data_IF_209111220177
#
_entry.id   IF_209111220177
#
_cell.length_a   1.000
_cell.length_b   1.000
_cell.length_c   1.000
_cell.angle_alpha   90.00
_cell.angle_beta   90.00
_cell.angle_gamma   90.00
#
_symmetry.space_group_name_H-M   'P 1'
#
loop_
_entity.id
_entity.type
_entity.pdbx_description
1 polymer ?
#
# COMPACT_ATOMS: atom_id res chain seq x y z
N UNK A 1 4.34 -14.66 2.12
CA UNK A 1 5.19 -13.94 2.37
C UNK A 1 4.22 -12.49 3.25
N UNK A 2 5.31 -11.70 4.31
CA UNK A 2 4.47 -10.78 4.98
C UNK A 2 4.90 -9.46 5.03
N UNK A 3 6.49 -10.07 5.04
CA UNK A 3 7.69 -9.32 5.57
C UNK A 3 8.89 -9.63 5.06
N UNK A 4 9.91 -9.13 5.38
CA UNK A 4 11.25 -9.33 4.66
C UNK A 4 11.87 -10.79 5.04
N UNK A 5 11.81 -10.51 6.61
CA UNK A 5 12.49 -11.84 7.20
C UNK A 5 11.64 -13.27 7.03
N UNK A 6 10.64 -13.16 6.57
CA UNK A 6 10.21 -14.23 5.97
C UNK A 6 10.62 -14.58 4.32
N UNK A 7 10.19 -13.96 4.22
CA UNK A 7 11.17 -14.10 2.50
C UNK A 7 12.74 -14.57 2.95
N UNK A 8 13.67 -13.81 3.14
CA UNK A 8 14.58 -15.13 3.61
C UNK A 8 14.22 -16.63 4.03
N UNK A 9 13.92 -16.70 4.98
CA UNK A 9 13.33 -17.79 5.89
C UNK A 9 13.02 -18.89 4.98
N UNK A 10 11.95 -17.96 3.93
CA UNK A 10 11.57 -19.28 3.08
C UNK A 10 12.85 -19.80 1.71
N UNK A 11 13.76 -18.91 1.44
CA UNK A 11 14.90 -19.09 0.58
C UNK A 11 15.72 -20.55 1.17
N UNK A 12 16.14 -20.01 2.38
CA UNK A 12 16.90 -20.59 3.18
C UNK A 12 16.52 -22.15 3.43
N UNK A 13 14.87 -22.31 3.82
CA UNK A 13 14.16 -23.99 3.56
C UNK A 13 14.11 -24.52 2.22
N UNK A 14 14.08 -23.55 1.32
CA UNK A 14 13.69 -24.29 0.01
C UNK A 14 14.86 -24.37 -0.82
N UNK A 15 15.69 -23.53 -0.73
CA UNK A 15 17.01 -23.14 -1.70
C UNK A 15 16.64 -22.76 -3.24
N UNK A 16 15.32 -22.07 -3.29
CA UNK A 16 14.94 -21.54 -3.97
C UNK A 16 16.10 -20.05 -4.44
N UNK A 17 16.10 -19.70 -5.86
CA UNK A 17 16.25 -18.61 -6.09
C UNK A 17 16.40 -16.73 -6.05
N UNK A 18 15.01 -17.49 -5.65
CA UNK A 18 13.73 -16.11 -5.77
C UNK A 18 12.34 -16.15 -5.46
N UNK A 19 11.81 -15.31 -4.43
CA UNK A 19 10.53 -15.38 -3.57
C UNK A 19 9.49 -14.43 -4.66
N UNK A 20 8.42 -14.61 -4.88
CA UNK A 20 7.48 -13.69 -5.03
C UNK A 20 6.50 -13.65 -4.40
N UNK A 21 6.15 -11.73 -4.50
CA UNK A 21 5.62 -11.07 -3.11
C UNK A 21 4.04 -10.88 -3.77
N UNK A 22 3.17 -11.68 -3.57
CA UNK A 22 1.56 -11.65 -4.21
C UNK A 22 0.71 -11.09 -2.71
N UNK A 23 -0.38 -11.28 -1.99
CA UNK A 23 -0.82 -11.00 -1.07
C UNK A 23 -0.01 -9.75 -0.37
N UNK A 24 1.24 -10.05 -0.06
CA UNK A 24 1.86 -9.18 0.86
C UNK A 24 2.09 -7.68 0.17
N UNK A 25 2.52 -7.30 -0.72
CA UNK A 25 2.39 -6.18 -1.60
C UNK A 25 1.34 -5.54 -1.69
N UNK A 26 0.06 -5.81 -1.28
CA UNK A 26 -1.30 -5.65 -1.23
C UNK A 26 -1.29 -4.24 -0.39
N UNK A 27 -1.13 -2.93 -0.62
CA UNK A 27 -1.30 -1.55 0.27
C UNK A 27 0.01 -1.73 1.37
N UNK A 28 0.84 -2.25 0.53
CA UNK A 28 2.45 -2.28 1.50
C UNK A 28 3.27 -2.72 0.24
N UNK A 29 3.35 -1.24 -0.34
CA UNK A 29 4.68 -1.58 -1.93
C UNK A 29 6.06 -1.29 -0.29
N UNK A 30 6.13 -0.91 0.55
CA UNK A 30 7.02 -0.98 1.17
C UNK A 30 7.57 -2.46 1.48
N UNK A 31 6.99 -3.32 1.08
CA UNK A 31 7.77 -4.65 1.66
C UNK A 31 8.69 -5.27 1.02
N UNK A 32 8.58 -4.24 -0.10
CA UNK A 32 9.90 -4.95 -1.30
C UNK A 32 11.67 -3.84 -0.50
N UNK A 33 11.58 -2.92 -0.11
CA UNK A 33 12.72 -2.55 0.80
C UNK A 33 13.06 -3.10 1.79
N UNK A 34 12.25 -3.98 2.63
CA UNK A 34 12.05 -4.76 3.33
C UNK A 34 13.13 -5.94 3.23
N UNK A 35 12.61 -6.37 2.30
CA UNK A 35 13.63 -7.88 1.13
C UNK A 35 14.73 -7.70 0.69
N UNK A 36 14.59 -6.15 0.28
CA UNK A 36 15.95 -5.82 0.02
C UNK A 36 16.98 -5.44 1.43
N UNK A 37 16.32 -5.34 2.32
CA UNK A 37 17.67 -4.68 3.98
C UNK A 37 18.32 -5.71 3.98
N UNK A 38 16.87 -7.02 4.17
CA UNK A 38 17.04 -8.40 4.21
C UNK A 38 18.01 -9.22 3.41
N UNK A 39 18.04 -8.77 2.41
CA UNK A 39 18.62 -9.80 1.47
C UNK A 39 20.24 -8.79 1.58
N UNK A 40 20.76 -7.79 1.76
CA UNK A 40 21.82 -7.34 1.91
C UNK A 40 22.27 -7.56 3.30
N UNK A 41 21.81 -8.09 4.41
CA UNK A 41 21.90 -8.16 5.41
C UNK A 41 21.99 -6.69 6.21
N UNK A 42 21.16 -6.01 5.67
CA UNK A 42 21.21 -4.29 6.59
C UNK A 42 19.78 -4.05 7.44
N UNK A 43 19.85 -3.76 8.28
CA UNK A 43 19.15 -3.17 9.00
C UNK A 43 17.55 -2.71 8.51
N UNK A 44 16.66 -3.12 8.71
CA UNK A 44 15.01 -2.83 7.80
C UNK A 44 15.05 -1.47 8.03
N UNK A 45 13.94 -0.34 6.65
CA UNK A 45 13.93 0.39 6.84
C UNK A 45 12.83 0.79 8.10
N UNK A 46 12.43 1.97 8.41
CA UNK A 46 11.51 2.05 9.22
C UNK A 46 9.92 1.93 8.75
N UNK A 47 8.78 1.42 9.85
CA UNK A 47 7.87 1.28 8.87
C UNK A 47 7.33 2.61 8.61
N UNK A 48 6.14 2.68 7.26
CA UNK A 48 6.11 4.13 6.54
C UNK A 48 5.15 5.02 7.66
N UNK A 49 5.26 6.38 7.92
CA UNK A 49 4.28 7.02 8.88
C UNK A 49 3.11 7.48 8.00
N UNK A 50 2.26 7.44 8.64
CA UNK A 50 0.61 8.02 7.99
C UNK A 50 1.00 8.57 6.62
N UNK A 51 1.62 9.80 7.28
CA UNK A 51 1.92 10.48 5.63
C UNK A 51 2.78 9.96 4.58
N UNK A 52 3.97 9.21 4.67
CA UNK A 52 4.31 8.56 3.73
C UNK A 52 3.19 7.30 3.28
N UNK A 53 2.09 7.22 3.64
CA UNK A 53 1.15 6.48 3.34
C UNK A 53 0.47 7.17 2.22
N UNK A 54 -0.08 8.48 2.60
CA UNK A 54 -1.15 9.37 1.89
C UNK A 54 0.02 9.10 0.72
N UNK A 55 1.10 9.85 0.78
CA UNK A 55 1.79 10.64 -0.09
C UNK A 55 1.83 8.80 -1.38
N UNK A 56 2.43 8.10 -0.95
CA UNK A 56 1.93 6.78 -1.98
C UNK A 56 0.73 6.59 -2.02
N UNK A 57 -0.53 6.79 -1.71
CA UNK A 57 -1.44 6.61 -1.96
C UNK A 57 -2.03 8.02 -3.38
N UNK A 58 -1.47 9.18 -3.32
CA UNK A 58 -2.04 10.52 -3.57
C UNK A 58 -1.09 9.71 -4.95
N UNK A 59 0.19 9.05 -4.95
CA UNK A 59 1.06 9.22 -6.65
C UNK A 59 0.47 7.67 -7.27
N UNK A 60 0.23 6.76 -6.22
CA UNK A 60 -0.31 6.01 -6.62
C UNK A 60 -2.04 5.92 -7.73
N UNK A 61 -2.85 6.57 -6.67
CA UNK A 61 -4.08 7.17 -7.63
C UNK A 61 -3.66 7.75 -9.03
N UNK A 62 -2.82 9.17 -8.53
CA UNK A 62 -2.41 9.90 -9.90
C UNK A 62 -1.73 8.74 -11.47
N UNK A 63 -1.09 8.08 -10.89
CA UNK A 63 -0.55 7.33 -11.52
C UNK A 63 -2.03 6.43 -12.77
N UNK A 64 -2.50 6.01 -11.73
CA UNK A 64 -4.22 4.95 -12.50
C UNK A 64 -4.67 6.40 -13.20
N UNK A 65 -4.72 7.67 -12.44
CA UNK A 65 -6.09 8.50 -13.25
C UNK A 65 -5.28 8.59 -14.73
N UNK A 66 -3.94 8.47 -14.36
CA UNK A 66 -3.42 9.43 -15.73
C UNK A 66 -3.57 8.32 -16.78
N UNK A 67 -3.44 6.77 -16.29
CA UNK A 67 -3.33 5.55 -17.03
C UNK A 67 -4.82 5.16 -17.80
N UNK A 68 -6.32 5.52 -17.10
CA UNK A 68 -7.06 4.61 -17.30
C UNK A 68 -8.21 5.84 -16.94
N UNK A 69 -7.55 7.48 -16.73
CA UNK A 69 -9.36 8.28 -16.85
C UNK A 69 -9.90 8.22 -15.16
N UNK A 70 -10.35 9.40 -15.28
CA UNK A 70 -11.06 9.62 -13.75
C UNK A 70 -12.19 8.77 -13.46
N UNK A 71 -12.90 7.90 -14.31
CA UNK A 71 -14.12 6.70 -14.22
C UNK A 71 -13.62 5.44 -13.30
N UNK A 72 -12.52 4.91 -13.98
CA UNK A 72 -11.89 3.92 -13.72
C UNK A 72 -10.90 3.84 -12.60
N UNK A 73 -10.11 4.74 -12.51
CA UNK A 73 -8.98 5.09 -11.72
C UNK A 73 -9.44 5.86 -9.95
N UNK A 74 -10.55 6.07 -9.93
CA UNK A 74 -11.36 6.35 -8.84
C UNK A 74 -11.96 4.57 -8.35
N UNK A 75 -12.81 3.84 -9.09
CA UNK A 75 -13.23 2.79 -8.78
C UNK A 75 -12.36 2.07 -8.03
N UNK A 76 -11.21 1.90 -9.20
CA UNK A 76 -9.73 0.99 -8.82
C UNK A 76 -9.36 1.43 -7.43
N UNK A 77 -9.20 2.95 -6.88
CA UNK A 77 -8.43 3.17 -5.50
C UNK A 77 -9.71 3.02 -4.55
N UNK A 78 -10.32 2.74 -4.50
CA UNK A 78 -11.37 2.56 -3.41
C UNK A 78 -10.51 0.98 -2.84
N UNK A 79 -10.52 -0.52 -3.51
CA UNK A 79 -9.76 -1.20 -3.20
C UNK A 79 -8.75 -0.92 -2.45
N UNK A 80 -7.93 -0.31 -3.33
CA UNK A 80 -5.93 0.03 -2.94
C UNK A 80 -6.03 1.04 -1.72
N UNK A 81 -7.37 1.87 -1.41
CA UNK A 81 -7.18 2.67 -0.26
C UNK A 81 -7.75 1.67 1.15
N UNK A 82 -8.30 1.40 0.78
CA UNK A 82 -9.08 0.11 1.99
C UNK A 82 -7.41 -0.82 2.15
N UNK A 83 -6.69 -1.43 1.47
CA UNK A 83 -6.15 -2.36 1.70
C UNK A 83 -4.32 -1.41 2.20
N UNK A 84 -3.85 -0.02 2.20
CA UNK A 84 -3.02 1.12 2.55
C UNK A 84 -3.60 0.86 3.80
N UNK A 85 -5.30 1.28 4.23
CA UNK A 85 -5.19 1.33 5.80
C UNK A 85 -5.88 -0.10 6.74
N UNK A 86 -5.72 -1.41 6.13
CA UNK A 86 -5.98 -2.03 6.93
C UNK A 86 -5.17 -2.58 8.32
N UNK A 87 -5.44 -2.83 9.13
CA UNK A 87 -5.30 -2.23 10.42
C UNK A 87 -5.30 -1.19 11.19
N UNK A 88 -5.66 -0.42 10.60
CA UNK A 88 -5.53 1.57 11.66
C UNK A 88 -6.87 1.35 11.89
N UNK A 89 -7.17 1.74 13.23
CA UNK A 89 -8.26 2.82 13.81
C UNK A 89 -9.28 3.32 12.75
N UNK A 90 -10.10 3.33 12.48
CA UNK A 90 -11.07 4.25 11.79
C UNK A 90 -11.43 3.78 10.50
N UNK A 91 -10.22 3.11 9.86
CA UNK A 91 -10.10 2.13 8.68
C UNK A 91 -11.45 1.45 7.89
N UNK A 92 -12.39 1.29 8.90
CA UNK A 92 -13.74 0.77 8.12
C UNK A 92 -14.52 1.94 8.00
N UNK A 93 -14.95 3.02 8.45
CA UNK A 93 -15.72 3.96 8.37
C UNK A 93 -14.82 4.85 7.41
N UNK A 94 -13.88 4.89 7.17
CA UNK A 94 -13.41 6.03 6.03
C UNK A 94 -13.07 5.09 4.53
N UNK A 95 -13.10 3.93 4.89
CA UNK A 95 -13.49 2.79 3.63
C UNK A 95 -14.67 2.94 3.09
N UNK A 96 -15.91 3.04 4.44
CA UNK A 96 -17.21 3.11 3.84
C UNK A 96 -17.21 4.60 3.04
N UNK A 97 -16.99 5.67 3.76
CA UNK A 97 -16.83 6.86 2.63
C UNK A 97 -16.60 7.11 1.38
N UNK A 98 -14.81 6.39 1.19
CA UNK A 98 -14.20 6.73 -0.01
C UNK A 98 -15.10 5.94 -1.13
N UNK A 99 -15.67 4.68 -0.35
CA UNK A 99 -16.75 3.81 -1.34
C UNK A 99 -17.36 4.17 -2.06
N UNK A 100 -17.96 5.55 -1.59
CA UNK A 100 -19.46 6.35 -1.97
C UNK A 100 -18.79 7.71 -3.15
N UNK A 101 -16.89 7.46 -3.25
CA UNK A 101 -16.55 8.95 -4.02
C UNK A 101 -16.31 8.48 -5.22
N UNK A 102 -16.82 9.61 -6.10
CA UNK A 102 -16.89 9.15 -7.87
C UNK A 102 -16.28 10.21 -8.44
N UNK A 103 -15.47 11.09 -8.16
CA UNK A 103 -14.99 12.02 -8.34
C UNK A 103 -13.55 12.12 -7.66
N UNK A 104 -12.58 12.49 -9.02
CA UNK A 104 -11.27 12.25 -8.40
C UNK A 104 -10.58 13.69 -7.53
N UNK A 105 -11.15 14.48 -7.56
CA UNK A 105 -10.56 15.27 -6.91
C UNK A 105 -10.96 15.35 -5.14
N UNK A 106 -12.24 14.57 -5.57
CA UNK A 106 -12.87 14.64 -3.88
C UNK A 106 -12.39 13.15 -3.62
N UNK A 107 -11.67 12.36 -3.84
CA UNK A 107 -10.74 11.13 -3.86
C UNK A 107 -9.31 11.39 -3.06
N UNK A 108 -8.36 12.80 -4.10
CA UNK A 108 -7.36 12.97 -3.63
C UNK A 108 -7.70 13.91 -2.01
N UNK A 109 -8.92 14.66 -2.23
CA UNK A 109 -8.82 15.47 -1.09
C UNK A 109 -9.11 14.59 0.47
N UNK A 110 -10.02 13.68 0.26
CA UNK A 110 -10.01 12.56 0.99
C UNK A 110 -8.85 11.61 1.71
N UNK A 111 -8.06 11.83 1.05
CA UNK A 111 -6.54 10.96 0.94
C UNK A 111 -5.96 11.99 1.99
N UNK A 112 -5.60 13.36 1.16
CA UNK A 112 -4.71 14.23 1.89
C UNK A 112 -5.13 14.67 3.10
N UNK A 113 -6.60 14.89 3.77
CA UNK A 113 -7.34 15.08 5.20
C UNK A 113 -7.86 13.36 6.23
N UNK A 114 -6.68 12.69 5.26
CA UNK A 114 -6.70 11.52 6.41
C UNK A 114 -5.65 11.94 7.59
N UNK A 115 -6.69 11.47 9.06
CA UNK A 115 -6.09 11.79 9.81
C UNK A 115 -6.01 11.42 11.09
N UNK A 116 -5.29 10.44 11.91
CA UNK A 116 -5.72 9.77 13.16
C UNK A 116 -6.40 11.28 14.04
N UNK A 117 -8.09 10.43 14.12
CA UNK A 117 -8.58 11.04 15.45
C UNK A 117 -8.60 9.85 16.26
#
# INVERSE_FOLDING_TARGET
MTDGASGMSMMDETGCDFVMVGRGALGNPWIFRELNAAWKGTEPPAAPSMEDKKQMMIRHFRDVLALKGEYAAVREMRKHVGWYLKGLPGSAAFRGMVNQITKAQELESAIRNLGCR
#
